data_IF_314770192224
#
_entry.id   IF_314770192224
#
_cell.length_a   1.000
_cell.length_b   1.000
_cell.length_c   1.000
_cell.angle_alpha   90.00
_cell.angle_beta   90.00
_cell.angle_gamma   90.00
#
_symmetry.space_group_name_H-M   'P 1'
#
loop_
_entity.id
_entity.type
_entity.pdbx_description
1 polymer ?
#
# COMPACT_ATOMS: atom_id res chain seq x y z
N UNK A 1 -4.91 10.07 -50.82
CA UNK A 1 -5.82 10.60 -49.86
C UNK A 1 -5.09 10.76 -47.94
N UNK A 2 -5.33 12.10 -47.74
CA UNK A 2 -4.89 12.67 -46.52
C UNK A 2 -6.00 13.31 -45.72
N UNK A 3 -6.11 12.72 -44.47
CA UNK A 3 -7.36 13.11 -43.55
C UNK A 3 -6.50 13.98 -42.33
N UNK A 4 -6.73 14.90 -42.50
CA UNK A 4 -6.49 15.82 -41.21
C UNK A 4 -6.98 16.05 -39.78
N UNK A 5 -5.61 16.47 -38.89
CA UNK A 5 -6.18 16.17 -37.40
C UNK A 5 -7.35 17.20 -37.05
N UNK A 6 -7.96 17.06 -35.91
CA UNK A 6 -7.18 18.18 -34.87
C UNK A 6 -6.85 17.98 -33.53
N UNK A 7 -5.52 18.46 -33.07
CA UNK A 7 -5.45 18.33 -31.70
C UNK A 7 -6.60 19.67 -31.09
N UNK A 8 -6.73 19.13 -29.78
CA UNK A 8 -7.87 19.64 -28.84
C UNK A 8 -6.41 20.53 -28.05
N UNK A 9 -6.13 21.94 -27.88
CA UNK A 9 -5.21 22.19 -26.45
C UNK A 9 -6.42 23.00 -25.66
N UNK A 10 -6.10 23.04 -24.34
CA UNK A 10 -7.08 23.43 -23.35
C UNK A 10 -5.98 24.41 -22.11
N UNK A 11 -6.06 25.45 -22.86
CA UNK A 11 -5.52 26.80 -22.18
C UNK A 11 -6.57 27.66 -21.98
N UNK A 12 -6.51 28.81 -21.27
CA UNK A 12 -7.47 30.06 -21.05
C UNK A 12 -8.55 29.59 -20.94
N UNK A 13 -9.72 30.80 -20.09
CA UNK A 13 -9.30 31.34 -19.20
C UNK A 13 -10.52 32.19 -18.64
N UNK A 14 -10.18 32.78 -17.36
CA UNK A 14 -11.19 33.72 -16.18
C UNK A 14 -10.34 34.30 -15.55
N UNK A 15 -10.84 35.21 -15.12
CA UNK A 15 -10.12 36.39 -14.41
C UNK A 15 -10.92 36.96 -13.22
N UNK A 16 -10.52 37.29 -11.90
CA UNK A 16 -11.38 38.03 -11.11
C UNK A 16 -11.91 39.51 -11.61
N UNK A 17 -12.77 40.01 -11.04
CA UNK A 17 -13.43 40.90 -10.52
C UNK A 17 -14.00 41.31 -9.26
N UNK A 18 -13.60 42.22 -8.44
CA UNK A 18 -14.64 42.88 -7.65
C UNK A 18 -15.41 43.52 -7.78
N UNK A 19 -17.04 43.56 -6.70
CA UNK A 19 -17.50 44.30 -6.45
C UNK A 19 -17.86 44.81 -5.15
N UNK A 20 -17.45 46.06 -4.32
CA UNK A 20 -18.06 46.98 -3.61
C UNK A 20 -19.17 47.31 -4.24
N UNK A 21 -20.37 48.01 -3.09
CA UNK A 21 -20.95 48.91 -2.91
C UNK A 21 -21.69 49.54 -1.65
N UNK A 22 -21.69 49.97 -0.97
CA UNK A 22 -22.03 50.68 0.75
C UNK A 22 -23.18 51.09 0.77
N UNK A 23 -24.37 51.01 1.08
CA UNK A 23 -25.36 52.41 2.08
C UNK A 23 -26.23 51.65 2.77
N UNK A 24 -26.65 52.35 4.11
CA UNK A 24 -26.96 53.09 4.64
C UNK A 24 -28.67 53.48 4.16
N UNK A 25 -29.43 53.99 5.49
CA UNK A 25 -29.09 53.89 6.80
C UNK A 25 -30.25 53.16 7.53
N UNK A 26 -31.07 53.52 9.02
CA UNK A 26 -30.66 54.46 9.67
C UNK A 26 -31.30 54.04 10.95
N UNK A 27 -31.71 54.62 12.34
CA UNK A 27 -30.93 55.39 13.74
C UNK A 27 -32.19 55.84 14.75
N UNK A 28 -31.25 55.72 15.93
CA UNK A 28 -31.67 56.42 16.94
C UNK A 28 -30.93 56.44 18.64
N UNK A 29 -30.82 57.48 18.98
CA UNK A 29 -29.54 58.25 20.03
C UNK A 29 -30.03 58.13 21.00
N UNK A 30 -28.86 58.56 22.09
CA UNK A 30 -28.21 58.66 22.11
C UNK A 30 -27.42 58.34 23.80
N UNK A 31 -26.18 58.57 23.85
CA UNK A 31 -25.03 59.59 24.96
C UNK A 31 -25.18 58.80 26.56
N UNK A 32 -23.78 59.08 27.56
CA UNK A 32 -22.97 59.32 26.87
C UNK A 32 -21.97 58.95 27.75
N UNK A 33 -20.44 59.30 27.98
CA UNK A 33 -19.75 58.33 28.32
C UNK A 33 -18.53 58.26 30.12
N UNK A 34 -17.55 57.32 30.38
CA UNK A 34 -16.37 57.24 30.66
C UNK A 34 -15.38 56.33 30.30
N UNK A 35 -13.89 55.94 30.84
CA UNK A 35 -13.22 54.97 30.40
C UNK A 35 -12.32 54.41 31.18
N UNK A 36 -12.12 53.33 31.22
CA UNK A 36 -10.89 52.62 31.41
C UNK A 36 -10.07 51.21 31.05
N UNK A 37 -9.42 51.49 30.93
CA UNK A 37 -8.50 50.16 30.82
C UNK A 37 -8.64 48.59 30.56
N UNK A 38 -7.42 47.61 29.91
CA UNK A 38 -6.71 46.33 30.14
C UNK A 38 -7.66 45.47 30.75
N UNK A 39 -7.80 44.24 30.50
CA UNK A 39 -6.97 43.86 29.59
C UNK A 39 -7.36 42.79 28.41
N UNK A 40 -6.14 42.17 28.11
CA UNK A 40 -6.45 41.07 26.80
C UNK A 40 -6.98 39.58 27.15
N UNK A 41 -7.54 38.97 27.44
CA UNK A 41 -8.27 37.32 27.60
C UNK A 41 -7.39 36.63 26.26
N UNK A 42 -6.42 35.73 26.64
CA UNK A 42 -5.85 34.66 25.94
C UNK A 42 -7.11 33.72 25.85
N UNK A 43 -7.39 33.37 24.19
CA UNK A 43 -8.14 31.77 24.02
C UNK A 43 -7.78 30.67 24.66
N UNK A 44 -8.73 29.81 24.96
CA UNK A 44 -8.92 28.68 25.55
C UNK A 44 -7.44 27.60 25.35
N UNK A 45 -6.68 27.64 26.03
CA UNK A 45 -5.40 26.48 25.50
C UNK A 45 -6.30 24.72 25.56
N UNK A 46 -5.94 24.00 24.52
CA UNK A 46 -6.06 22.46 24.14
C UNK A 46 -5.88 21.97 25.11
N UNK A 47 -6.55 21.10 25.76
CA UNK A 47 -5.78 19.85 26.76
C UNK A 47 -4.49 19.34 26.60
N UNK A 48 -3.69 19.23 26.84
CA UNK A 48 -2.28 18.74 26.90
C UNK A 48 -2.37 17.12 26.86
N UNK A 49 -1.66 16.91 25.32
CA UNK A 49 -1.41 15.25 25.08
C UNK A 49 -0.18 14.59 26.01
N UNK A 50 -0.68 13.63 26.88
CA UNK A 50 -0.25 13.15 27.88
C UNK A 50 0.81 12.66 26.97
N UNK A 51 2.14 12.29 27.36
CA UNK A 51 3.17 11.53 27.29
C UNK A 51 2.72 10.30 27.13
N UNK A 52 2.02 9.59 25.75
CA UNK A 52 1.74 7.82 25.40
C UNK A 52 3.20 7.38 26.12
N UNK A 53 2.75 6.44 26.33
CA UNK A 53 3.58 5.31 26.61
C UNK A 53 4.10 4.38 25.70
N UNK A 54 4.77 4.82 24.99
CA UNK A 54 5.21 4.03 23.71
C UNK A 54 5.35 2.84 23.61
N UNK A 55 4.59 1.91 23.21
CA UNK A 55 4.74 0.77 22.77
C UNK A 55 5.39 -0.06 22.62
N UNK A 56 6.28 -1.18 22.93
CA UNK A 56 7.56 -1.50 22.03
C UNK A 56 7.74 -2.21 20.33
N UNK A 57 6.30 -1.98 20.10
CA UNK A 57 6.19 -2.15 18.24
C UNK A 57 6.87 -0.72 17.76
N UNK A 58 6.23 0.71 18.48
CA UNK A 58 5.94 1.31 17.81
C UNK A 58 7.94 2.23 17.96
N UNK A 59 8.22 1.81 19.21
CA UNK A 59 10.06 1.85 19.26
C UNK A 59 10.74 1.28 17.87
N UNK A 60 10.49 0.06 18.24
CA UNK A 60 10.94 -0.91 16.61
C UNK A 60 11.11 -0.22 15.81
N UNK A 61 9.68 0.28 15.03
CA UNK A 61 9.81 1.13 13.96
C UNK A 61 10.00 2.27 13.97
N UNK A 62 10.13 2.93 14.71
CA UNK A 62 10.78 4.10 15.38
C UNK A 62 12.82 3.64 14.61
N UNK A 63 12.78 2.95 15.41
CA UNK A 63 14.33 2.46 15.00
C UNK A 63 14.82 2.29 13.65
N UNK A 64 13.45 1.63 13.15
CA UNK A 64 13.71 1.30 11.49
C UNK A 64 13.64 2.82 10.32
N UNK A 65 12.48 3.58 10.69
CA UNK A 65 12.78 4.96 10.53
C UNK A 65 13.82 5.58 10.65
N UNK A 66 14.89 5.28 11.61
CA UNK A 66 16.11 5.93 11.72
C UNK A 66 17.07 4.85 10.65
N UNK A 67 16.84 3.54 10.89
CA UNK A 67 17.67 2.58 10.04
C UNK A 67 17.90 2.95 8.64
N UNK A 68 16.50 3.15 8.12
CA UNK A 68 16.55 3.66 6.44
C UNK A 68 16.77 5.06 6.87
N UNK A 69 17.77 5.04 6.46
CA UNK A 69 18.34 6.92 5.52
C UNK A 69 17.54 7.03 4.48
N UNK A 70 17.23 8.37 4.34
CA UNK A 70 17.30 8.72 3.04
C UNK A 70 17.64 8.39 1.79
N UNK A 71 17.29 7.64 0.93
CA UNK A 71 18.04 7.18 -0.38
C UNK A 71 18.07 5.76 -0.40
N UNK A 72 17.51 4.94 1.01
CA UNK A 72 17.10 3.85 0.75
C UNK A 72 16.98 2.87 -0.28
N UNK A 73 17.42 1.47 -0.66
CA UNK A 73 17.35 0.62 -1.62
C UNK A 73 16.67 -0.41 -1.42
N UNK A 74 15.69 -1.23 -2.75
CA UNK A 74 15.02 -2.51 -2.00
C UNK A 74 16.10 -3.49 -1.38
N UNK A 75 17.38 -3.73 -1.37
CA UNK A 75 18.30 -4.54 -0.48
C UNK A 75 17.95 -4.39 0.60
N UNK A 76 18.13 -2.87 1.24
CA UNK A 76 18.15 -2.19 2.42
C UNK A 76 16.63 -2.63 3.26
N UNK A 77 15.57 -2.68 2.19
CA UNK A 77 14.12 -2.87 3.11
C UNK A 77 13.65 -4.65 3.23
N UNK A 78 14.54 -5.51 2.12
CA UNK A 78 14.41 -6.86 2.39
C UNK A 78 15.23 -7.26 3.64
N UNK A 79 16.33 -6.29 4.05
CA UNK A 79 16.92 -6.68 5.50
C UNK A 79 16.10 -6.74 6.32
N UNK A 80 15.69 -4.99 6.40
CA UNK A 80 14.54 -5.08 7.33
C UNK A 80 13.56 -5.26 7.52
N UNK A 81 13.06 -6.12 6.45
CA UNK A 81 12.11 -7.30 7.11
C UNK A 81 12.09 -8.33 7.10
N UNK A 82 13.59 -8.91 6.97
CA UNK A 82 13.68 -10.26 7.66
C UNK A 82 14.50 -9.96 9.10
N UNK A 83 14.48 -8.70 9.44
CA UNK A 83 15.09 -8.40 11.00
C UNK A 83 13.65 -8.48 11.82
N UNK A 84 12.30 -8.28 11.32
CA UNK A 84 11.32 -8.28 12.05
C UNK A 84 10.77 -9.97 12.72
N UNK A 85 10.66 -9.87 14.12
CA UNK A 85 10.25 -10.97 14.65
C UNK A 85 8.49 -11.30 14.58
N UNK A 86 8.01 -10.37 14.12
CA UNK A 86 6.60 -9.57 13.94
C UNK A 86 5.89 -9.97 12.34
N UNK A 87 5.19 -10.54 11.80
CA UNK A 87 5.23 -10.13 10.47
C UNK A 87 4.34 -8.85 10.43
N UNK A 88 3.31 -8.50 11.34
CA UNK A 88 2.74 -6.91 11.38
C UNK A 88 3.59 -5.67 11.10
N UNK A 89 4.62 -5.65 12.03
CA UNK A 89 5.44 -4.85 11.83
C UNK A 89 6.27 -4.61 10.53
N UNK A 90 6.73 -6.04 10.02
CA UNK A 90 7.39 -6.09 9.08
C UNK A 90 6.76 -5.60 7.40
N UNK A 91 4.92 -5.73 7.17
CA UNK A 91 3.81 -5.44 6.98
C UNK A 91 3.71 -4.27 6.68
N UNK A 92 3.96 -3.44 7.76
CA UNK A 92 3.78 -1.86 8.03
C UNK A 92 5.23 -0.99 7.61
N UNK A 93 6.30 -1.61 7.82
CA UNK A 93 7.83 -1.30 6.98
C UNK A 93 7.72 -1.04 5.75
N UNK A 94 7.15 -2.32 5.12
CA UNK A 94 6.82 -2.48 3.85
C UNK A 94 5.88 -1.45 3.13
N UNK A 95 4.22 -1.24 3.39
CA UNK A 95 3.52 0.28 3.99
C UNK A 95 3.97 1.00 3.23
N UNK A 96 5.20 1.31 4.77
CA UNK A 96 5.56 2.92 4.72
C UNK A 96 6.77 3.12 3.78
N UNK A 97 7.54 2.18 3.25
CA UNK A 97 8.24 2.19 2.27
C UNK A 97 8.23 2.33 1.01
N UNK A 98 6.97 1.69 0.81
CA UNK A 98 5.99 2.04 -0.70
C UNK A 98 5.52 3.40 -0.90
N UNK A 99 5.22 4.34 0.27
CA UNK A 99 4.84 5.69 0.19
C UNK A 99 6.03 6.46 -0.22
N UNK A 100 7.26 6.07 0.12
CA UNK A 100 8.27 7.20 0.09
C UNK A 100 9.09 7.82 -1.66
N UNK A 101 9.12 8.58 -1.39
CA UNK A 101 9.31 9.47 -3.04
C UNK A 101 10.71 8.90 -3.97
N UNK A 102 10.00 8.37 -4.84
CA UNK A 102 10.79 7.94 -5.97
C UNK A 102 11.35 6.50 -5.45
N UNK A 103 10.74 6.24 -4.46
CA UNK A 103 11.12 4.26 -4.24
C UNK A 103 10.04 3.55 -4.73
N UNK A 104 10.39 2.23 -4.98
CA UNK A 104 9.18 1.46 -5.59
C UNK A 104 9.74 -0.10 -4.98
N UNK A 105 8.84 -0.96 -4.67
CA UNK A 105 9.35 -2.33 -4.35
C UNK A 105 9.56 -3.13 -6.11
N UNK A 106 10.13 -4.52 -5.62
CA UNK A 106 10.56 -5.15 -6.90
C UNK A 106 10.33 -6.61 -6.39
N UNK A 107 10.77 -7.84 -6.95
CA UNK A 107 10.06 -8.90 -6.78
C UNK A 107 10.82 -9.40 -5.62
N UNK A 108 11.80 -9.19 -5.21
CA UNK A 108 12.30 -9.40 -4.23
C UNK A 108 12.06 -9.33 -2.95
N UNK A 109 11.72 -7.62 -2.81
CA UNK A 109 10.82 -7.29 -1.42
C UNK A 109 9.35 -7.94 -1.83
N UNK A 110 8.16 -7.97 -2.40
CA UNK A 110 7.36 -8.66 -2.74
C UNK A 110 7.69 -10.27 -2.34
N UNK A 111 8.51 -11.07 -2.82
CA UNK A 111 8.85 -12.49 -2.91
C UNK A 111 8.80 -12.12 -0.60
N UNK A 112 9.80 -11.61 -0.16
CA UNK A 112 10.32 -11.46 0.94
C UNK A 112 9.11 -11.37 2.09
N UNK A 113 8.54 -10.10 2.05
CA UNK A 113 7.08 -9.70 2.30
C UNK A 113 5.99 -10.88 2.30
N UNK A 114 5.81 -12.05 1.13
CA UNK A 114 4.90 -12.95 1.12
C UNK A 114 5.29 -14.08 1.73
N UNK A 115 6.30 -14.25 1.66
CA UNK A 115 7.54 -15.83 3.09
C UNK A 115 6.51 -15.17 4.13
N UNK A 116 7.24 -13.92 4.68
CA UNK A 116 7.16 -13.46 6.20
C UNK A 116 5.52 -13.44 6.15
N UNK A 117 4.72 -12.90 5.52
CA UNK A 117 3.30 -12.76 5.88
C UNK A 117 2.46 -14.29 5.74
N UNK A 118 3.19 -15.34 5.17
CA UNK A 118 2.58 -16.81 4.87
C UNK A 118 3.37 -17.53 6.41
N UNK A 119 4.47 -17.56 6.39
CA UNK A 119 4.99 -17.82 7.76
C UNK A 119 4.38 -17.24 9.34
N UNK A 120 4.02 -16.27 9.10
CA UNK A 120 3.58 -15.40 10.29
C UNK A 120 1.98 -15.62 10.08
N UNK A 121 1.23 -16.51 9.24
CA UNK A 121 -0.02 -16.85 8.89
C UNK A 121 -1.17 -15.37 8.97
N UNK A 122 -0.79 -14.52 8.13
CA UNK A 122 -1.21 -13.55 7.84
C UNK A 122 -1.94 -13.51 6.28
N UNK A 123 -2.67 -15.04 5.89
CA UNK A 123 -2.93 -15.11 4.67
C UNK A 123 -3.96 -14.17 3.92
N UNK A 124 -4.37 -13.17 4.75
CA UNK A 124 -5.24 -12.21 3.71
C UNK A 124 -3.75 -11.25 3.24
N UNK A 125 -3.16 -10.69 4.25
CA UNK A 125 -1.94 -9.58 3.61
C UNK A 125 -1.05 -10.62 2.36
N UNK A 126 -1.34 -11.73 2.21
CA UNK A 126 -0.24 -12.69 1.55
C UNK A 126 -0.87 -12.70 0.29
N UNK A 127 -2.50 -12.49 0.63
CA UNK A 127 -2.89 -12.55 -1.13
C UNK A 127 -3.11 -11.25 -1.34
N UNK A 128 -3.53 -10.15 -0.46
CA UNK A 128 -3.62 -8.65 -1.15
C UNK A 128 -1.63 -8.59 -1.98
N UNK A 129 -1.12 -9.26 -1.22
CA UNK A 129 0.25 -8.76 -1.69
C UNK A 129 0.95 -9.24 -3.35
N UNK A 130 -0.29 -10.93 -3.57
CA UNK A 130 -0.09 -11.72 -5.24
C UNK A 130 -1.06 -10.85 -5.93
N UNK A 131 -2.11 -10.35 -5.52
CA UNK A 131 -2.88 -9.62 -6.52
C UNK A 131 -1.94 -8.37 -7.00
N UNK A 132 -1.72 -7.41 -6.25
CA UNK A 132 -0.22 -6.20 -6.38
C UNK A 132 0.59 -6.96 -7.56
N UNK A 133 1.23 -7.82 -7.25
CA UNK A 133 1.90 -8.50 -8.11
C UNK A 133 1.69 -9.24 -9.56
N UNK A 134 -0.05 -9.47 -9.41
CA UNK A 134 -0.83 -10.25 -10.91
C UNK A 134 -1.12 -8.74 -11.47
N UNK A 135 -1.62 -7.38 -10.71
CA UNK A 135 -1.84 -6.32 -11.34
C UNK A 135 -0.24 -5.90 -12.13
N UNK A 136 1.15 -6.14 -11.57
CA UNK A 136 2.39 -5.87 -12.10
C UNK A 136 2.61 -4.84 -11.27
N UNK A 137 2.78 -4.43 -9.82
CA UNK A 137 3.61 -3.52 -9.06
C UNK A 137 5.00 -4.21 -9.09
N UNK A 138 5.37 -5.49 -9.56
CA UNK A 138 6.77 -5.48 -9.78
C UNK A 138 7.04 -6.39 -11.18
N UNK A 139 8.41 -6.43 -11.48
CA UNK A 139 8.56 -6.97 -13.00
C UNK A 139 8.16 -8.64 -12.70
N UNK A 140 8.56 -9.44 -13.80
CA UNK A 140 8.53 -10.72 -13.82
C UNK A 140 9.60 -11.65 -12.65
N UNK A 141 9.05 -12.56 -12.04
CA UNK A 141 10.31 -13.28 -11.20
C UNK A 141 9.70 -15.13 -11.28
N UNK A 142 10.56 -15.99 -11.23
CA UNK A 142 10.33 -17.36 -11.70
C UNK A 142 10.28 -17.58 -9.75
N UNK A 143 11.35 -17.36 -9.35
CA UNK A 143 11.22 -17.67 -7.50
C UNK A 143 10.22 -17.25 -6.98
N UNK A 144 9.14 -15.66 -7.01
CA UNK A 144 8.25 -15.05 -6.95
C UNK A 144 7.04 -15.71 -7.57
N UNK A 145 6.80 -16.21 -8.70
CA UNK A 145 5.85 -17.04 -9.33
C UNK A 145 5.29 -18.31 -8.84
N UNK A 146 6.69 -19.14 -8.47
CA UNK A 146 6.39 -20.70 -7.78
C UNK A 146 6.13 -20.04 -6.38
N UNK A 147 6.41 -19.63 -5.64
CA UNK A 147 6.82 -18.99 -4.26
C UNK A 147 5.16 -18.91 -4.09
N UNK A 148 4.11 -18.05 -4.68
CA UNK A 148 2.70 -17.71 -5.32
C UNK A 148 1.61 -18.93 -5.64
N UNK A 149 2.41 -19.37 -6.06
CA UNK A 149 1.70 -20.76 -6.89
C UNK A 149 1.76 -21.72 -5.73
N UNK A 150 2.86 -22.32 -5.32
CA UNK A 150 2.94 -23.33 -3.99
C UNK A 150 2.50 -22.70 -2.87
N UNK A 151 1.53 -21.37 -2.33
CA UNK A 151 0.97 -20.98 -1.47
C UNK A 151 -0.37 -21.02 -1.74
N UNK A 152 -1.29 -20.48 -2.99
CA UNK A 152 -2.46 -20.72 -3.87
C UNK A 152 -2.63 -22.20 -3.86
N UNK A 153 -2.16 -23.35 -4.40
CA UNK A 153 -2.21 -24.78 -4.24
C UNK A 153 -2.56 -25.13 -2.94
N UNK A 154 -1.65 -24.51 -2.16
CA UNK A 154 -2.02 -25.14 -0.62
C UNK A 154 -3.32 -24.43 0.29
N UNK A 155 -4.57 -24.65 -0.67
CA UNK A 155 -5.67 -23.48 -0.36
C UNK A 155 -6.92 -23.80 -1.43
N UNK A 156 -7.96 -24.76 -0.26
CA UNK A 156 -8.96 -24.69 -1.06
C UNK A 156 -9.72 -23.65 -2.09
N UNK A 157 -9.32 -22.33 -1.71
CA UNK A 157 -10.45 -21.79 -2.56
C UNK A 157 -9.24 -20.49 -3.39
N UNK A 158 -7.92 -20.42 -3.49
CA UNK A 158 -6.94 -19.53 -3.91
C UNK A 158 -6.44 -20.42 -5.41
N UNK A 159 -7.10 -21.31 -5.46
CA UNK A 159 -6.70 -22.68 -6.45
C UNK A 159 -6.90 -22.06 -8.01
N UNK A 160 -7.66 -21.33 -7.96
CA UNK A 160 -8.02 -20.34 -9.62
C UNK A 160 -7.09 -18.99 -9.61
N UNK A 161 -6.65 -18.68 -8.57
CA UNK A 161 -5.59 -17.79 -8.60
C UNK A 161 -3.89 -18.22 -8.83
N UNK A 162 -3.70 -19.42 -8.53
CA UNK A 162 -2.77 -20.06 -9.15
C UNK A 162 -2.88 -20.33 -10.68
N UNK A 163 -3.63 -20.70 -11.49
CA UNK A 163 -3.77 -20.39 -12.64
C UNK A 163 -3.44 -19.13 -13.01
N UNK A 164 -4.25 -17.84 -12.33
CA UNK A 164 -4.14 -16.95 -13.11
C UNK A 164 -2.80 -16.51 -12.90
N UNK A 165 -1.77 -16.92 -11.99
CA UNK A 165 -0.28 -16.75 -11.87
C UNK A 165 -0.13 -17.35 -12.95
N UNK A 166 -0.27 -18.44 -13.42
CA UNK A 166 0.58 -19.71 -14.57
C UNK A 166 0.12 -19.06 -15.77
N UNK A 167 -0.80 -17.96 -15.90
CA UNK A 167 -1.33 -17.68 -17.43
C UNK A 167 -0.38 -16.53 -17.65
N UNK A 168 -0.03 -15.91 -15.91
CA UNK A 168 0.83 -14.82 -16.43
C UNK A 168 2.22 -15.08 -16.68
N UNK A 169 2.93 -16.02 -15.95
CA UNK A 169 4.03 -16.76 -16.71
C UNK A 169 3.94 -17.43 -18.18
N UNK A 170 3.21 -17.88 -18.52
CA UNK A 170 3.43 -18.10 -19.85
C UNK A 170 2.90 -17.04 -21.02
N UNK A 171 2.88 -15.58 -20.45
CA UNK A 171 2.89 -15.05 -21.09
C UNK A 171 3.87 -14.08 -21.36
N UNK A 172 4.82 -14.28 -20.18
CA UNK A 172 5.89 -13.40 -19.58
C UNK A 172 7.39 -14.35 -20.65
N UNK A 173 8.27 -13.32 -20.85
CA UNK A 173 9.81 -13.84 -21.43
C UNK A 173 10.57 -14.33 -20.28
N UNK A 174 10.82 -13.05 -19.37
CA UNK A 174 11.67 -13.35 -18.20
C UNK A 174 11.74 -14.81 -17.40
N UNK A 175 10.13 -14.83 -17.01
CA UNK A 175 9.53 -15.63 -16.12
C UNK A 175 9.02 -17.07 -16.40
N UNK A 176 9.11 -17.83 -17.37
CA UNK A 176 8.29 -18.81 -17.95
C UNK A 176 8.52 -19.98 -16.81
N UNK A 177 6.91 -21.06 -16.38
CA UNK A 177 6.66 -21.97 -16.58
C UNK A 177 8.18 -22.63 -16.27
N UNK A 178 8.58 -23.54 -14.94
CA UNK A 178 9.52 -24.49 -14.83
C UNK A 178 9.16 -26.00 -14.49
N UNK A 179 9.83 -26.76 -14.18
CA UNK A 179 9.57 -27.99 -14.07
C UNK A 179 8.47 -27.91 -12.14
N UNK A 180 9.05 -27.10 -11.70
CA UNK A 180 8.45 -26.69 -10.23
C UNK A 180 7.18 -26.34 -10.31
N UNK A 181 6.91 -25.30 -11.47
CA UNK A 181 5.40 -24.60 -11.30
C UNK A 181 4.69 -26.11 -11.82
N UNK A 182 4.79 -26.83 -12.40
CA UNK A 182 4.03 -28.08 -13.35
C UNK A 182 4.30 -29.16 -11.91
N UNK A 183 4.99 -28.75 -11.12
CA UNK A 183 5.13 -30.27 -9.85
C UNK A 183 4.08 -29.29 -8.94
N UNK A 184 4.20 -28.43 -8.52
CA UNK A 184 3.09 -27.99 -7.97
C UNK A 184 1.59 -27.65 -7.82
N UNK A 185 1.07 -27.32 -9.54
CA UNK A 185 -0.14 -27.63 -10.42
C UNK A 185 -0.13 -29.25 -9.99
N UNK A 186 0.30 -29.89 -10.49
CA UNK A 186 -0.28 -30.98 -11.14
C UNK A 186 -0.46 -31.97 -9.24
N UNK A 187 0.69 -31.79 -8.59
CA UNK A 187 0.39 -32.28 -7.25
C UNK A 187 -0.74 -31.29 -6.19
N UNK A 188 -1.31 -30.40 -6.68
CA UNK A 188 -2.58 -29.67 -6.07
C UNK A 188 -4.11 -30.52 -6.92
N UNK A 189 -3.70 -30.63 -8.10
CA UNK A 189 -4.96 -31.27 -8.44
C UNK A 189 -5.14 -32.81 -7.71
N UNK A 190 -4.19 -33.66 -8.29
CA UNK A 190 -4.29 -34.63 -7.39
C UNK A 190 -5.02 -34.98 -6.45
N UNK A 191 -4.45 -33.83 -5.25
CA UNK A 191 -5.10 -33.88 -3.99
C UNK A 191 -6.43 -33.62 -3.87
N UNK A 192 -7.10 -33.06 -4.73
CA UNK A 192 -8.06 -32.30 -5.04
C UNK A 192 -9.48 -33.95 -5.30
N UNK A 193 -8.41 -34.41 -6.29
CA UNK A 193 -9.39 -35.53 -7.00
C UNK A 193 -9.41 -36.44 -6.24
N UNK A 194 -8.71 -36.91 -5.05
CA UNK A 194 -8.41 -37.90 -4.02
C UNK A 194 -9.52 -37.65 -3.26
N UNK A 195 -9.31 -35.92 -2.38
CA UNK A 195 -10.80 -35.86 -1.86
C UNK A 195 -12.37 -35.44 -2.54
N UNK A 196 -12.57 -35.43 -3.56
CA UNK A 196 -13.65 -35.93 -4.13
C UNK A 196 -14.26 -37.16 -4.51
N UNK A 197 -13.06 -38.25 -4.59
CA UNK A 197 -13.19 -39.59 -4.64
C UNK A 197 -13.90 -40.29 -2.89
N UNK A 198 -13.27 -39.48 -2.42
CA UNK A 198 -13.08 -39.91 -1.00
C UNK A 198 -14.80 -39.01 -0.10
N UNK A 199 -15.05 -38.01 -0.98
CA UNK A 199 -16.51 -37.63 -0.67
C UNK A 199 -18.18 -38.11 -1.10
N UNK A 200 -17.42 -38.92 -2.10
CA UNK A 200 -19.14 -39.39 -3.02
C UNK A 200 -19.15 -40.95 -2.37
N UNK A 201 -18.72 -41.95 -1.76
CA UNK A 201 -18.90 -42.76 -1.04
C UNK A 201 -19.46 -42.82 0.63
#
# INVERSE_FOLDING_TARGET
>A
MAILLPRINRTSLLRLSLRRISTTTAVLDPSPPVPSQTEAVPPPQSPNPNPRTRTPLEKQFETWLQALKPGFTQSDVVEALRSQSDPDLALDIFRWTAQQRQYKHNHLTYLTMIEIAVSGKRYRAAETLIEEVIAGACPPSLPLFNTMIKFCCGRKFLFNRAFDIYKKMVKSEDAKPSLETYALLLNSLLRKFDKLNVACC
#
